data_IF_633176799231
#
_entry.id   IF_633176799231
#
_cell.length_a   1.000
_cell.length_b   1.000
_cell.length_c   1.000
_cell.angle_alpha   90.00
_cell.angle_beta   90.00
_cell.angle_gamma   90.00
#
_symmetry.space_group_name_H-M   'P 1'
#
loop_
_entity.id
_entity.type
_entity.pdbx_description
1 polymer ?
#
# COMPACT_ATOMS: atom_id res chain seq x y z
N UNK A 1 4.40 21.88 -18.57
CA UNK A 1 4.91 21.58 -16.72
C UNK A 1 5.32 22.41 -16.09
N UNK A 2 5.23 23.17 -15.55
CA UNK A 2 6.07 24.03 -14.66
C UNK A 2 7.13 23.62 -13.67
N UNK A 3 8.31 24.02 -13.38
CA UNK A 3 9.24 23.34 -12.59
C UNK A 3 8.75 23.53 -10.91
N UNK A 4 8.14 24.29 -10.67
CA UNK A 4 7.22 24.42 -9.29
C UNK A 4 6.68 23.45 -8.89
N UNK A 5 5.74 22.26 -9.97
CA UNK A 5 4.59 21.48 -9.74
C UNK A 5 5.47 20.54 -9.92
N UNK A 6 6.63 20.09 -10.59
CA UNK A 6 7.59 18.82 -10.44
C UNK A 6 8.26 18.47 -8.87
N UNK A 7 8.67 19.80 -8.72
CA UNK A 7 9.44 19.60 -7.31
C UNK A 7 8.91 19.42 -6.24
N UNK A 8 7.00 20.16 -6.20
CA UNK A 8 6.24 19.85 -5.13
C UNK A 8 5.97 18.33 -5.25
N UNK A 9 5.50 18.03 -6.47
CA UNK A 9 5.28 16.41 -6.65
C UNK A 9 6.65 15.15 -6.00
N UNK A 10 7.60 15.50 -6.35
CA UNK A 10 8.71 15.13 -5.58
C UNK A 10 9.01 15.07 -4.32
N UNK A 11 8.69 16.19 -3.55
CA UNK A 11 8.98 16.30 -2.32
C UNK A 11 7.68 15.66 -1.59
N UNK A 12 6.61 15.19 -2.14
CA UNK A 12 5.32 14.52 -2.03
C UNK A 12 5.16 13.14 -1.77
N UNK A 13 6.16 12.73 -3.27
CA UNK A 13 7.01 11.38 -2.94
C UNK A 13 7.95 10.72 -1.76
N UNK A 14 8.42 11.65 -1.87
CA UNK A 14 9.83 11.47 -1.08
C UNK A 14 9.24 11.15 0.32
N UNK A 15 8.79 12.09 0.55
CA UNK A 15 7.85 12.10 1.97
C UNK A 15 7.15 11.34 2.28
N UNK A 16 6.05 10.83 1.27
CA UNK A 16 5.63 9.40 1.49
C UNK A 16 6.55 8.09 1.85
N UNK A 17 7.75 8.18 1.11
CA UNK A 17 8.47 7.00 0.87
C UNK A 17 9.49 6.95 2.69
N UNK A 18 9.91 8.14 2.74
CA UNK A 18 10.36 8.48 4.23
C UNK A 18 9.35 7.78 5.52
N UNK A 19 8.02 8.47 5.16
CA UNK A 19 6.96 7.82 6.32
C UNK A 19 6.74 6.06 6.56
N UNK A 20 6.48 5.95 5.17
CA UNK A 20 7.25 4.20 5.03
C UNK A 20 8.06 3.78 5.57
N UNK A 21 9.48 4.18 5.63
CA UNK A 21 10.82 3.93 5.60
C UNK A 21 10.47 4.04 7.42
N UNK A 22 10.08 5.04 7.99
CA UNK A 22 9.89 4.78 9.51
C UNK A 22 8.88 3.56 9.61
N UNK A 23 7.98 3.57 9.10
CA UNK A 23 7.07 2.11 9.53
C UNK A 23 7.67 1.10 8.98
N UNK A 24 8.33 1.01 8.45
CA UNK A 24 9.09 -0.29 7.79
C UNK A 24 9.90 -0.88 9.23
N UNK A 25 11.11 0.20 9.54
CA UNK A 25 11.77 -0.40 10.48
C UNK A 25 10.96 0.14 11.92
N UNK A 26 10.01 0.53 12.08
CA UNK A 26 9.50 0.56 13.72
C UNK A 26 7.69 -0.43 13.88
N UNK A 27 8.14 -0.94 15.20
CA UNK A 27 6.96 -1.46 15.42
C UNK A 27 5.54 -1.25 15.22
N UNK A 28 5.60 0.13 14.62
CA UNK A 28 3.80 0.66 14.09
C UNK A 28 3.35 0.19 12.94
N UNK A 29 4.53 -0.41 11.93
CA UNK A 29 4.35 -0.70 10.46
C UNK A 29 4.01 -2.27 10.43
N UNK A 30 4.31 -2.68 11.40
CA UNK A 30 3.71 -4.23 11.30
C UNK A 30 3.48 -4.27 12.91
N UNK A 31 2.20 -4.65 12.91
CA UNK A 31 1.35 -5.11 14.33
C UNK A 31 1.46 -6.96 14.28
N UNK A 32 2.15 -6.88 15.10
CA UNK A 32 2.36 -8.77 15.55
C UNK A 32 1.13 -9.00 16.35
N UNK A 33 -0.17 -9.21 15.18
CA UNK A 33 -0.76 -10.19 16.29
C UNK A 33 -0.83 -11.80 15.49
N UNK A 34 -0.32 -12.95 16.17
CA UNK A 34 -0.14 -14.79 15.89
C UNK A 34 -1.23 -15.05 15.72
N UNK A 35 -1.33 -15.83 14.41
CA UNK A 35 0.18 -16.54 13.60
C UNK A 35 0.81 -15.69 12.73
N UNK A 36 0.06 -14.51 12.12
CA UNK A 36 0.51 -13.33 10.78
C UNK A 36 0.76 -11.51 11.59
N UNK A 37 1.31 -10.98 11.17
CA UNK A 37 1.38 -9.70 11.33
C UNK A 37 0.56 -8.71 10.21
N UNK A 38 0.21 -8.04 10.94
CA UNK A 38 -0.79 -7.20 10.48
C UNK A 38 -0.05 -5.63 9.50
N UNK A 39 -0.15 -5.45 8.45
CA UNK A 39 0.74 -4.56 8.22
C UNK A 39 -0.22 -3.13 7.60
N UNK A 40 0.13 -2.06 8.13
CA UNK A 40 -0.71 -1.17 7.68
C UNK A 40 0.21 0.04 7.09
N UNK A 41 1.75 -0.18 6.20
CA UNK A 41 2.37 -0.34 5.17
C UNK A 41 1.59 0.31 3.54
N UNK A 42 0.62 -0.54 3.27
CA UNK A 42 0.08 -0.15 2.24
C UNK A 42 -0.94 0.94 2.25
N UNK A 43 -1.16 2.24 2.97
CA UNK A 43 -1.94 3.18 3.46
C UNK A 43 -1.06 4.03 2.97
N UNK A 44 0.16 4.24 3.15
CA UNK A 44 0.60 5.18 2.75
C UNK A 44 0.84 5.23 0.89
N UNK A 45 1.12 4.03 0.38
CA UNK A 45 0.76 3.70 -1.08
C UNK A 45 -0.58 4.15 -1.79
N UNK A 46 -1.31 3.91 -0.92
CA UNK A 46 -3.07 3.93 -1.50
C UNK A 46 -3.44 5.62 -1.63
N UNK A 47 -3.01 6.71 -0.46
CA UNK A 47 -2.80 7.44 0.06
C UNK A 47 -2.19 8.34 -1.03
N UNK A 48 -0.93 7.87 -1.91
CA UNK A 48 -0.12 8.44 -2.74
C UNK A 48 -0.48 8.39 -4.10
N UNK A 49 -1.22 7.23 -4.15
CA UNK A 49 -1.89 6.91 -5.32
C UNK A 49 -3.05 7.66 -5.86
N UNK A 50 -3.97 8.14 -4.69
CA UNK A 50 -5.33 8.58 -5.11
C UNK A 50 -4.93 10.20 -4.92
N UNK A 51 -4.02 10.65 -4.13
CA UNK A 51 -3.07 12.27 -4.40
C UNK A 51 -2.54 12.36 -5.21
N UNK A 52 -1.86 11.68 -6.15
CA UNK A 52 -0.62 11.89 -6.89
C UNK A 52 -0.74 10.74 -8.03
N UNK A 53 -1.59 10.13 -8.50
CA UNK A 53 -2.23 9.04 -9.49
C UNK A 53 -1.19 7.71 -9.48
N UNK A 54 -1.62 7.18 -10.55
CA UNK A 54 -1.45 5.84 -10.45
C UNK A 54 -0.07 5.15 -10.40
N UNK A 55 0.98 6.06 -11.30
CA UNK A 55 2.17 6.35 -11.76
C UNK A 55 2.56 6.03 -10.61
N UNK A 56 2.96 7.45 -9.44
CA UNK A 56 3.08 7.36 -8.36
C UNK A 56 2.67 6.46 -7.20
N UNK A 57 1.55 6.09 -7.16
CA UNK A 57 1.26 4.73 -6.59
C UNK A 57 2.44 3.68 -6.71
N UNK A 58 2.50 3.65 -8.09
CA UNK A 58 3.44 2.59 -8.66
C UNK A 58 4.72 2.50 -7.91
N UNK A 59 5.34 3.55 -8.15
CA UNK A 59 7.04 3.61 -7.56
C UNK A 59 6.30 3.97 -5.73
N UNK A 60 5.61 4.32 -5.13
CA UNK A 60 5.23 4.07 -3.56
C UNK A 60 4.80 2.65 -3.60
N UNK A 61 4.37 1.60 -3.96
CA UNK A 61 4.35 0.23 -4.44
C UNK A 61 5.54 -0.14 -4.74
N UNK A 62 6.52 -0.27 -5.34
CA UNK A 62 7.64 -0.87 -5.20
C UNK A 62 9.05 -0.64 -4.04
N UNK A 63 8.72 0.87 -3.51
CA UNK A 63 9.13 1.11 -2.77
C UNK A 63 8.67 0.56 -1.31
N UNK A 64 7.30 0.42 -1.62
CA UNK A 64 6.95 -0.18 -0.68
C UNK A 64 7.75 -1.90 -0.15
N UNK A 65 7.23 -2.64 -1.23
CA UNK A 65 7.97 -3.90 -2.24
C UNK A 65 9.65 -4.14 -2.09
N UNK A 66 10.13 -3.04 -2.02
CA UNK A 66 11.77 -3.54 -1.56
C UNK A 66 11.81 -2.89 0.11
N UNK A 67 11.27 -2.18 0.52
CA UNK A 67 11.08 -2.22 2.47
C UNK A 67 10.56 -3.70 2.96
N UNK A 68 9.41 -3.79 2.44
CA UNK A 68 9.07 -5.63 2.63
C UNK A 68 10.28 -6.63 2.83
N UNK A 69 10.74 -6.48 1.51
CA UNK A 69 12.64 -7.20 1.16
C UNK A 69 13.13 -7.23 2.11
N UNK A 70 13.69 -6.03 2.62
CA UNK A 70 15.06 -5.64 3.17
C UNK A 70 14.27 -5.77 4.74
N UNK A 71 13.07 -5.82 5.51
CA UNK A 71 12.16 -6.21 6.55
C UNK A 71 12.34 -7.73 6.39
N UNK A 72 12.30 -8.32 5.72
CA UNK A 72 12.34 -10.21 5.97
C UNK A 72 13.57 -10.62 5.82
N UNK A 73 14.31 -9.83 5.49
CA UNK A 73 15.76 -10.29 5.21
C UNK A 73 16.78 -10.14 6.36
N UNK A 74 16.46 -8.95 7.41
CA UNK A 74 16.62 -8.47 8.62
C UNK A 74 15.79 -8.75 9.85
N UNK A 75 14.93 -8.87 9.79
CA UNK A 75 13.55 -8.78 11.07
C UNK A 75 12.88 -9.63 10.80
N UNK A 76 13.05 -11.18 10.16
CA UNK A 76 11.97 -12.08 10.22
C UNK A 76 11.55 -12.64 11.34
N UNK A 77 9.93 -12.28 11.63
CA UNK A 77 9.72 -12.66 12.79
C UNK A 77 8.51 -14.13 12.89
N UNK A 78 8.04 -14.24 11.66
CA UNK A 78 7.26 -15.40 11.29
C UNK A 78 7.54 -16.30 10.27
N UNK A 79 7.79 -17.70 10.36
CA UNK A 79 8.09 -18.55 9.42
C UNK A 79 7.25 -17.90 8.05
N UNK A 80 6.40 -17.41 7.82
CA UNK A 80 5.88 -17.07 6.41
C UNK A 80 6.81 -15.47 6.25
N UNK A 81 7.25 -14.75 6.88
CA UNK A 81 8.27 -13.57 6.85
C UNK A 81 9.32 -14.22 6.26
N UNK A 82 9.79 -15.44 6.70
CA UNK A 82 11.10 -15.64 5.83
C UNK A 82 11.16 -15.92 4.30
N UNK A 83 9.52 -16.56 3.90
CA UNK A 83 9.68 -16.55 2.19
C UNK A 83 9.17 -15.22 1.37
N UNK A 84 9.36 -14.35 2.09
CA UNK A 84 9.69 -12.91 1.24
C UNK A 84 11.28 -12.45 1.50
N UNK A 85 11.77 -13.12 1.82
CA UNK A 85 13.30 -12.98 2.14
C UNK A 85 13.88 -13.71 0.93
N UNK A 86 14.45 -13.09 -0.22
CA UNK A 86 15.20 -14.21 -0.82
C UNK A 86 16.40 -14.69 -0.66
N UNK A 87 17.03 -14.16 0.90
CA UNK A 87 18.02 -15.38 1.13
C UNK A 87 17.85 -16.49 2.04
N UNK A 88 16.54 -16.22 2.96
CA UNK A 88 15.90 -17.33 3.41
C UNK A 88 14.95 -18.38 2.86
N UNK A 89 14.21 -17.67 1.84
CA UNK A 89 12.95 -19.06 1.27
C UNK A 89 13.41 -19.92 0.42
N UNK A 90 14.82 -20.19 -0.27
CA UNK A 90 15.29 -21.31 -1.25
C UNK A 90 14.67 -20.89 -2.27
N UNK A 91 13.99 -19.65 -2.92
CA UNK A 91 13.22 -19.41 -4.07
C UNK A 91 14.04 -17.99 -4.26
N UNK A 92 14.89 -17.36 -4.15
CA UNK A 92 14.87 -16.04 -4.30
C UNK A 92 14.14 -14.94 -5.45
N UNK A 93 14.33 -15.94 -6.79
CA UNK A 93 13.35 -15.11 -7.81
C UNK A 93 11.75 -14.88 -7.47
N UNK A 94 10.81 -16.16 -6.41
CA UNK A 94 10.32 -16.16 -6.27
C UNK A 94 9.60 -15.04 -4.98
N UNK A 95 10.34 -15.10 -4.44
CA UNK A 95 10.44 -13.86 -3.21
C UNK A 95 10.40 -12.45 -3.62
N UNK A 96 11.11 -12.18 -4.33
CA UNK A 96 11.09 -11.17 -5.50
C UNK A 96 9.84 -10.88 -5.47
N UNK A 97 9.50 -11.73 -7.24
CA UNK A 97 8.08 -11.33 -6.95
C UNK A 97 6.97 -11.02 -6.24
N UNK A 98 7.09 -12.05 -5.41
CA UNK A 98 6.19 -11.73 -4.42
C UNK A 98 6.03 -10.44 -3.45
N UNK A 99 6.93 -10.04 -3.16
CA UNK A 99 7.36 -8.61 -2.49
C UNK A 99 7.28 -7.57 -3.54
N UNK A 100 7.58 -7.33 -4.39
CA UNK A 100 7.23 -6.26 -5.22
C UNK A 100 6.24 -5.94 -6.26
N UNK A 101 5.85 -7.12 -7.23
CA UNK A 101 4.46 -7.23 -8.12
C UNK A 101 3.52 -6.66 -7.21
N UNK A 102 3.12 -7.73 -6.31
CA UNK A 102 1.58 -6.92 -5.89
C UNK A 102 1.58 -5.13 -5.17
N UNK A 103 2.90 -4.92 -4.87
CA UNK A 103 2.61 -3.80 -4.34
C UNK A 103 2.54 -2.91 -5.11
N UNK A 104 3.12 -3.11 -6.19
CA UNK A 104 3.27 -1.91 -7.76
C UNK A 104 1.37 -1.96 -8.02
N UNK A 105 0.88 -3.49 -8.25
CA UNK A 105 -0.51 -3.64 -8.69
C UNK A 105 -1.17 -3.12 -7.29
N UNK A 106 -0.62 -2.51 -6.54
CA UNK A 106 -1.43 -1.95 -5.23
C UNK A 106 -2.41 -0.55 -5.34
N UNK A 107 -0.55 -0.17 -5.83
CA UNK A 107 -1.02 1.80 -6.38
C UNK A 107 -1.52 1.44 -7.13
N UNK A 108 -1.49 1.23 -8.58
CA UNK A 108 -1.85 1.10 -9.87
C UNK A 108 -2.95 1.18 -9.47
N UNK A 109 -3.50 -0.21 -8.93
CA UNK A 109 -5.41 -0.28 -8.66
C UNK A 109 -5.77 0.69 -7.96
N UNK A 110 -5.28 1.16 -7.20
CA UNK A 110 -5.80 2.13 -6.10
C UNK A 110 -5.69 3.34 -6.84
N UNK A 111 -5.14 3.95 -7.54
CA UNK A 111 -4.82 5.24 -8.37
C UNK A 111 -6.12 5.29 -10.02
N UNK A 112 -6.15 3.79 -10.44
CA UNK A 112 -6.94 3.55 -11.41
C UNK A 112 -8.06 3.31 -11.25
N UNK A 113 -8.75 2.98 -10.11
CA UNK A 113 -10.53 3.12 -9.15
C UNK A 113 -10.53 4.51 -8.32
N UNK A 114 -9.37 4.73 -8.38
CA UNK A 114 -10.05 6.47 -7.94
C UNK A 114 -10.20 7.64 -8.81
N UNK A 115 -9.42 7.06 -9.89
CA UNK A 115 -9.87 8.24 -10.96
C UNK A 115 -11.26 7.59 -11.85
N UNK A 116 -11.24 6.25 -11.91
CA UNK A 116 -12.45 6.42 -12.28
C UNK A 116 -14.10 6.79 -11.54
N UNK A 117 -13.79 6.37 -10.24
CA UNK A 117 -14.77 6.71 -9.72
C UNK A 117 -15.19 7.86 -8.85
N UNK A 118 -14.15 8.60 -8.99
CA UNK A 118 -14.28 10.24 -8.65
C UNK A 118 -15.10 11.31 -9.84
N UNK A 119 -15.58 10.28 -11.17
CA UNK A 119 -16.51 11.36 -11.58
C UNK A 119 -17.75 10.67 -11.89
N UNK A 120 -18.24 10.21 -10.32
CA UNK A 120 -19.62 10.13 -10.28
C UNK A 120 -20.18 10.99 -9.21
N UNK A 121 -19.07 12.02 -8.70
CA UNK A 121 -19.34 13.02 -7.97
C UNK A 121 -19.41 13.02 -6.63
N UNK A 122 -19.20 11.74 -6.05
CA UNK A 122 -19.27 11.83 -4.53
C UNK A 122 -17.38 11.17 -4.47
N UNK A 123 -16.89 11.93 -3.81
CA UNK A 123 -15.52 11.90 -3.74
C UNK A 123 -15.27 10.97 -2.51
N UNK A 124 -15.86 10.81 -1.49
CA UNK A 124 -15.79 10.14 -0.34
C UNK A 124 -15.92 8.82 -0.48
N UNK A 125 -16.91 8.48 -1.42
CA UNK A 125 -16.95 7.02 -1.84
C UNK A 125 -16.13 6.38 -2.33
N UNK A 126 -16.00 7.32 -3.67
CA UNK A 126 -14.47 7.02 -4.18
C UNK A 126 -13.39 6.93 -3.49
N UNK A 127 -12.92 7.94 -2.58
CA UNK A 127 -11.46 6.81 -1.93
C UNK A 127 -11.97 5.64 -1.22
N UNK A 128 -12.88 5.93 -0.33
CA UNK A 128 -13.25 4.43 0.51
C UNK A 128 -12.84 3.40 -0.62
N UNK A 129 -14.25 3.70 -1.46
CA UNK A 129 -13.83 2.32 -2.38
C UNK A 129 -12.64 2.36 -3.30
N UNK A 130 -12.12 2.66 -3.69
CA UNK A 130 -10.62 2.70 -4.11
C UNK A 130 -10.02 1.95 -2.92
N UNK A 131 -9.70 2.50 -2.06
CA UNK A 131 -8.86 1.78 -0.84
C UNK A 131 -9.49 0.66 -0.55
N UNK A 132 -10.71 0.15 -0.03
CA UNK A 132 -11.39 -1.04 -0.23
C UNK A 132 -10.74 -2.52 -1.17
N UNK A 133 -11.01 -1.79 -2.77
CA UNK A 133 -11.16 -2.56 -3.66
C UNK A 133 -9.38 -3.28 -3.94
N UNK A 134 -8.46 -2.11 -3.34
CA UNK A 134 -7.15 -2.00 -3.88
C UNK A 134 -6.86 -3.16 -2.39
N UNK A 135 -7.18 -2.70 -1.23
CA UNK A 135 -6.79 -3.55 -0.44
C UNK A 135 -6.95 -5.24 -0.69
N UNK A 136 -7.88 -5.48 -0.45
CA UNK A 136 -8.77 -6.99 -0.83
C UNK A 136 -7.82 -7.24 -2.20
N UNK A 137 -7.53 -6.88 -3.47
CA UNK A 137 -6.53 -7.23 -4.46
C UNK A 137 -4.98 -7.23 -4.43
N UNK A 138 -4.61 -6.46 -3.38
CA UNK A 138 -3.26 -6.55 -2.14
C UNK A 138 -3.20 -7.96 -1.68
N UNK A 139 -4.08 -8.20 -0.66
CA UNK A 139 -4.67 -9.35 0.08
C UNK A 139 -4.34 -10.65 -0.78
N UNK A 140 -5.10 -10.40 -1.51
CA UNK A 140 -5.53 -11.51 -2.81
C UNK A 140 -4.03 -11.78 -3.45
N UNK A 141 -4.01 -10.98 -4.26
CA UNK A 141 -2.76 -10.73 -4.81
C UNK A 141 -1.07 -11.81 -4.07
N UNK A 142 -1.17 -11.25 -2.91
CA UNK A 142 0.11 -11.67 -2.08
C UNK A 142 -0.50 -13.03 -1.35
N UNK A 143 -1.31 -13.37 -1.48
CA UNK A 143 -1.96 -15.02 -0.94
C UNK A 143 -1.51 -15.80 -2.19
N UNK A 144 -2.08 -15.16 -3.42
CA UNK A 144 -1.88 -15.91 -4.39
C UNK A 144 -0.46 -16.54 -5.12
N UNK A 145 -0.04 -15.46 -4.80
CA UNK A 145 1.88 -15.46 -5.15
C UNK A 145 2.17 -16.25 -3.91
N UNK A 146 1.65 -16.50 -3.06
CA UNK A 146 2.19 -17.36 -1.90
C UNK A 146 2.12 -18.83 -2.32
N UNK A 147 0.84 -19.38 -2.81
CA UNK A 147 0.24 -20.32 -2.95
C UNK A 147 0.67 -21.30 -4.68
N UNK A 148 1.21 -19.95 -5.62
CA UNK A 148 0.90 -20.19 -7.02
C UNK A 148 3.08 -20.51 -6.79
N UNK A 149 3.69 -19.99 -6.05
CA UNK A 149 5.50 -19.79 -5.85
C UNK A 149 5.73 -20.95 -5.28
N UNK A 150 5.57 -20.87 -4.00
CA UNK A 150 5.23 -22.04 -2.69
C UNK A 150 4.63 -23.25 -2.21
N UNK A 151 5.25 -24.18 -2.34
CA UNK A 151 4.33 -25.39 -2.34
C UNK A 151 3.97 -26.03 -1.06
N UNK A 152 5.00 -25.18 0.18
CA UNK A 152 5.31 -25.79 1.37
C UNK A 152 4.23 -25.38 2.43
N UNK A 153 3.35 -24.86 2.17
CA UNK A 153 2.12 -24.10 2.96
C UNK A 153 0.71 -24.79 3.09
N UNK A 154 0.16 -25.51 4.30
CA UNK A 154 -1.17 -25.94 4.44
C UNK A 154 -1.84 -24.60 4.13
N UNK A 155 -2.22 -24.21 2.77
CA UNK A 155 -2.96 -23.01 2.85
C UNK A 155 -4.31 -23.12 3.57
N UNK A 156 -5.25 -23.81 4.00
CA UNK A 156 -6.30 -24.01 4.55
C UNK A 156 -6.17 -23.35 5.63
N UNK A 157 -5.23 -23.21 6.69
CA UNK A 157 -5.39 -22.55 8.22
C UNK A 157 -4.52 -21.41 7.93
N UNK A 158 -3.68 -20.99 7.28
CA UNK A 158 -3.48 -19.92 6.80
C UNK A 158 -4.37 -18.64 6.21
N UNK A 159 -4.98 -19.31 5.22
CA UNK A 159 -5.68 -18.50 4.49
C UNK A 159 -6.74 -18.30 5.32
N UNK A 160 -7.75 -19.22 6.43
CA UNK A 160 -8.71 -18.96 7.27
C UNK A 160 -8.39 -17.76 8.36
N UNK A 161 -6.99 -17.92 8.24
CA UNK A 161 -6.39 -16.81 9.52
C UNK A 161 -6.05 -15.38 9.15
N UNK A 162 -5.36 -15.18 7.89
CA UNK A 162 -4.92 -14.05 7.06
C UNK A 162 -6.21 -13.23 6.29
N UNK A 163 -7.08 -14.06 6.05
CA UNK A 163 -8.54 -13.42 5.45
C UNK A 163 -9.61 -13.20 6.29
N UNK A 164 -9.56 -14.38 7.80
CA UNK A 164 -10.13 -13.32 8.23
C UNK A 164 -10.10 -12.51 9.28
N UNK A 165 -9.47 -12.87 10.43
CA UNK A 165 -10.07 -11.70 11.40
C UNK A 165 -8.42 -10.03 10.82
N UNK A 166 -7.14 -10.88 9.93
CA UNK A 166 -6.31 -9.72 9.69
C UNK A 166 -6.91 -9.32 8.79
N UNK A 167 -7.35 -9.89 7.55
CA UNK A 167 -7.90 -8.82 6.53
C UNK A 167 -8.86 -7.87 6.78
N UNK A 168 -9.81 -8.29 7.55
CA UNK A 168 -11.14 -7.29 7.65
C UNK A 168 -10.06 -6.27 8.94
N UNK A 169 -9.73 -6.18 9.79
CA UNK A 169 -8.62 -4.78 10.35
C UNK A 169 -7.76 -4.62 9.25
N UNK A 170 -7.24 -5.02 8.72
CA UNK A 170 -6.00 -4.35 7.73
C UNK A 170 -6.98 -3.13 6.92
N UNK A 171 -8.00 -4.05 6.15
CA UNK A 171 -9.13 -3.78 5.41
C UNK A 171 -10.21 -2.22 5.83
N UNK A 172 -10.41 -2.57 7.37
CA UNK A 172 -11.19 -1.46 7.82
C UNK A 172 -10.21 -0.33 8.10
N UNK A 173 -9.30 -0.55 8.53
CA UNK A 173 -8.05 0.42 9.25
C UNK A 173 -7.84 1.22 7.43
N UNK A 174 -7.42 0.50 6.28
CA UNK A 174 -7.23 1.07 4.97
C UNK A 174 -8.54 1.91 4.94
N UNK A 175 -9.20 1.35 5.04
CA UNK A 175 -10.50 2.44 4.72
C UNK A 175 -11.15 3.94 5.34
N UNK A 176 -10.83 3.38 6.49
CA UNK A 176 -10.69 4.81 7.55
C UNK A 176 -9.36 5.43 7.50
N UNK A 177 -8.09 4.75 7.69
CA UNK A 177 -7.21 5.87 7.15
C UNK A 177 -7.27 6.46 6.35
N UNK A 178 -7.13 6.04 5.06
CA UNK A 178 -7.30 6.67 4.02
C UNK A 178 -8.06 7.55 3.52
N UNK A 179 -9.63 7.87 3.80
CA UNK A 179 -11.07 8.23 3.96
C UNK A 179 -10.09 9.95 4.62
N UNK A 180 -9.75 9.38 6.17
CA UNK A 180 -9.33 10.75 6.88
C UNK A 180 -8.50 11.54 6.73
N UNK A 181 -7.88 10.83 5.75
CA UNK A 181 -6.35 11.94 5.52
C UNK A 181 -6.64 12.62 3.73
N UNK A 182 -6.89 11.56 3.07
CA UNK A 182 -7.48 12.47 1.67
C UNK A 182 -8.44 12.89 1.84
N UNK A 183 -9.24 12.76 2.29
CA UNK A 183 -10.67 14.07 2.19
C UNK A 183 -10.46 15.39 2.88
N UNK A 184 -9.66 15.88 4.21
CA UNK A 184 -9.53 17.01 4.67
C UNK A 184 -8.26 17.43 3.56
N UNK A 185 -7.13 16.77 3.44
CA UNK A 185 -6.08 17.35 2.67
C UNK A 185 -6.42 18.11 1.16
N UNK A 186 -7.16 16.87 0.34
CA UNK A 186 -7.68 17.46 -0.86
C UNK A 186 -9.04 18.80 -0.86
N UNK A 187 -9.80 19.18 0.17
CA UNK A 187 -10.31 20.07 0.43
C UNK A 187 -9.11 21.39 0.53
N UNK A 188 -8.18 20.99 1.47
CA UNK A 188 -7.64 21.82 1.68
C UNK A 188 -6.13 22.23 0.45
N UNK A 189 -6.15 21.33 -0.76
CA UNK A 189 -5.56 21.63 -1.74
C UNK A 189 -6.41 22.44 -2.62
N UNK A 190 -7.52 21.73 -3.19
CA UNK A 190 -8.44 22.62 -3.53
C UNK A 190 -8.72 24.10 -3.21
N UNK A 191 -8.56 24.27 -2.18
CA UNK A 191 -8.96 26.06 -0.79
C UNK A 191 -7.51 26.63 -1.50
N UNK A 192 -6.52 26.62 -1.65
CA UNK A 192 -5.32 26.81 -1.85
C UNK A 192 -5.10 27.09 -3.03
N UNK A 193 -5.71 26.38 -4.65
CA UNK A 193 -5.70 26.41 -5.82
C UNK A 193 -6.49 27.75 -5.80
N UNK A 194 -7.61 27.76 -5.55
CA UNK A 194 -8.72 28.93 -5.45
C UNK A 194 -8.21 30.08 -5.52
N UNK A 195 -7.37 30.13 -4.18
CA UNK A 195 -6.67 31.83 -3.01
C UNK A 195 -5.37 31.89 -4.19
N UNK A 196 -5.17 31.27 -5.17
CA UNK A 196 -3.49 31.57 -6.10
C UNK A 196 -4.11 32.11 -7.18
N UNK A 197 -5.14 31.77 -7.73
CA UNK A 197 -5.87 32.10 -9.12
C UNK A 197 -6.63 33.35 -8.60
N UNK A 198 -7.51 33.49 -6.95
CA UNK A 198 -7.68 34.89 -7.42
C UNK A 198 -6.77 35.78 -6.64
N UNK A 199 -5.30 35.79 -6.78
CA UNK A 199 -4.31 36.50 -6.41
C UNK A 199 -3.89 36.89 -8.00
N UNK A 200 -3.74 36.09 -8.87
CA UNK A 200 -3.51 35.95 -10.07
C UNK A 200 -3.97 36.85 -11.27
#
# INVERSE_FOLDING_TARGET
MSTTRKTTKFTQLSLLIALMAVLAFTPLGFIMIPPVSITIMHIPVIIGAILLGPVDGAILGGAFGLMSLLKASTTAVSPVDLLFSPFASGAPFASLVMCILPRILLGVIAGCLYRLLRRTGRETFAIATSAAIASICHTVLVLGCLWALFDAIPLKDVFLTIVGFNGILELSAAVVVTTAVCRPLMKFLAAQGALREAKA
#
